data_IF_655064648807
#
_entry.id   IF_655064648807
#
_cell.length_a   1.000
_cell.length_b   1.000
_cell.length_c   1.000
_cell.angle_alpha   90.00
_cell.angle_beta   90.00
_cell.angle_gamma   90.00
#
_symmetry.space_group_name_H-M   'P 1'
#
loop_
_entity.id
_entity.type
_entity.pdbx_description
1 polymer ?
#
# COMPACT_ATOMS: atom_id res chain seq x y z
N UNK A 1 15.40 -45.85 52.97
CA UNK A 1 15.23 -44.35 53.11
C UNK A 1 15.85 -43.69 51.52
N UNK A 2 14.99 -42.47 51.29
CA UNK A 2 14.31 -41.84 50.11
C UNK A 2 15.21 -41.62 49.27
N UNK A 3 15.28 -41.80 47.76
CA UNK A 3 15.82 -41.64 46.34
C UNK A 3 14.79 -40.26 46.17
N UNK A 4 15.00 -39.19 46.78
CA UNK A 4 13.82 -37.84 45.33
C UNK A 4 15.04 -37.63 44.89
N UNK A 5 14.80 -38.13 43.24
CA UNK A 5 14.67 -37.21 42.24
C UNK A 5 13.59 -36.88 41.51
N UNK A 6 13.26 -35.34 41.28
CA UNK A 6 12.66 -34.66 40.20
C UNK A 6 13.05 -33.28 40.16
N UNK A 7 12.74 -32.77 39.01
CA UNK A 7 11.98 -31.89 38.26
C UNK A 7 12.96 -30.29 38.54
N UNK A 8 14.06 -29.94 37.61
CA UNK A 8 14.40 -28.55 37.40
C UNK A 8 14.44 -28.67 35.71
N UNK A 9 13.91 -29.35 35.05
CA UNK A 9 14.66 -29.04 33.72
C UNK A 9 12.96 -29.01 32.69
N UNK A 10 11.68 -29.16 33.51
CA UNK A 10 10.74 -28.61 32.81
C UNK A 10 9.88 -27.22 33.29
N UNK A 11 10.25 -26.96 34.00
CA UNK A 11 9.57 -25.14 34.56
C UNK A 11 10.47 -24.00 33.37
N UNK A 12 11.75 -24.46 33.64
CA UNK A 12 12.40 -23.78 32.51
C UNK A 12 11.81 -23.76 31.28
N UNK A 13 11.74 -24.94 30.35
CA UNK A 13 11.60 -25.21 29.01
C UNK A 13 9.78 -24.33 29.46
N UNK A 14 8.99 -24.42 29.89
CA UNK A 14 7.50 -24.14 30.29
C UNK A 14 7.73 -22.68 30.32
N UNK A 15 8.67 -21.87 31.27
CA UNK A 15 8.78 -20.63 31.26
C UNK A 15 9.02 -19.91 29.79
N UNK A 16 9.59 -20.58 29.59
CA UNK A 16 10.13 -19.70 28.00
C UNK A 16 9.10 -20.08 27.03
N UNK A 17 8.59 -21.28 26.49
CA UNK A 17 7.41 -21.72 25.63
C UNK A 17 6.32 -20.40 25.84
N UNK A 18 6.17 -20.29 27.18
CA UNK A 18 4.89 -19.63 27.70
C UNK A 18 5.24 -18.09 27.49
N UNK A 19 6.35 -17.57 27.37
CA UNK A 19 6.60 -16.33 27.24
C UNK A 19 7.19 -16.42 25.77
N UNK A 20 7.32 -17.00 24.89
CA UNK A 20 7.78 -16.81 23.39
C UNK A 20 6.39 -17.26 22.60
N UNK A 21 5.65 -17.94 23.37
CA UNK A 21 3.73 -17.76 22.38
C UNK A 21 3.57 -16.31 22.85
N UNK A 22 3.38 -15.53 23.96
CA UNK A 22 3.07 -14.43 24.26
C UNK A 22 3.33 -13.49 23.61
N UNK A 23 4.90 -13.22 23.24
CA UNK A 23 5.48 -12.43 23.01
C UNK A 23 4.85 -12.34 21.18
N UNK A 24 4.68 -14.02 20.53
CA UNK A 24 4.65 -13.97 19.18
C UNK A 24 3.11 -13.44 19.02
N UNK A 25 2.29 -14.16 19.83
CA UNK A 25 0.48 -13.25 19.72
C UNK A 25 0.47 -11.79 19.84
N UNK A 26 1.31 -11.01 20.65
CA UNK A 26 1.19 -10.03 20.46
C UNK A 26 1.90 -9.06 19.54
N UNK A 27 2.73 -9.92 18.70
CA UNK A 27 3.21 -9.65 17.81
C UNK A 27 2.07 -9.57 17.01
N UNK A 28 1.82 -10.19 15.89
CA UNK A 28 0.70 -10.95 15.05
C UNK A 28 -0.54 -9.43 15.28
N UNK A 29 -1.15 -9.49 16.78
CA UNK A 29 -2.14 -8.60 16.74
C UNK A 29 -2.28 -6.97 16.74
N UNK A 30 -0.60 -6.71 16.72
CA UNK A 30 -0.41 -5.66 15.88
C UNK A 30 -0.25 -4.79 14.63
N UNK A 31 0.35 -6.01 13.93
CA UNK A 31 0.23 -5.76 12.63
C UNK A 31 -1.34 -6.11 12.06
N UNK A 32 -1.57 -6.91 12.51
CA UNK A 32 -3.70 -7.15 12.77
C UNK A 32 -4.68 -5.68 12.85
N UNK A 33 -3.88 -5.13 13.84
CA UNK A 33 -4.81 -3.60 13.36
C UNK A 33 -3.97 -2.49 12.67
N UNK A 34 -2.50 -2.49 12.37
CA UNK A 34 -1.72 -1.26 12.05
C UNK A 34 -2.15 -1.52 10.12
N UNK A 35 -1.99 -2.81 9.84
CA UNK A 35 -2.16 -3.18 8.80
C UNK A 35 -3.25 -2.55 7.83
N UNK A 36 -4.58 -3.42 8.33
CA UNK A 36 -5.56 -2.63 8.06
C UNK A 36 -5.79 -0.84 7.44
N UNK A 37 -5.65 -0.63 8.46
CA UNK A 37 -5.58 0.88 8.72
C UNK A 37 -4.70 1.70 8.00
N UNK A 38 -3.65 1.06 7.20
CA UNK A 38 -2.58 1.59 6.30
C UNK A 38 -3.51 1.04 5.39
N UNK A 39 -3.94 -0.04 4.65
CA UNK A 39 -4.35 -0.59 3.79
C UNK A 39 -5.45 0.58 3.19
N UNK A 40 -6.67 1.36 4.36
CA UNK A 40 -7.63 1.94 3.81
C UNK A 40 -7.28 3.70 3.38
N UNK A 41 -5.86 3.82 4.06
CA UNK A 41 -5.20 5.21 4.17
C UNK A 41 -4.85 5.36 2.33
N UNK A 42 -4.43 4.16 1.77
CA UNK A 42 -3.61 3.28 0.41
C UNK A 42 -4.85 3.60 -0.52
N UNK A 43 -6.07 3.05 0.04
CA UNK A 43 -7.49 2.94 -1.25
C UNK A 43 -7.84 4.42 -0.86
N UNK A 44 -8.31 4.77 0.13
CA UNK A 44 -8.49 6.40 0.02
C UNK A 44 -7.91 7.21 -0.76
N UNK A 45 -6.14 7.27 -0.75
CA UNK A 45 -5.34 8.19 -1.93
C UNK A 45 -5.85 7.35 -3.23
N UNK A 46 -5.66 6.40 -3.50
CA UNK A 46 -6.17 5.56 -4.92
C UNK A 46 -7.59 6.33 -5.12
N UNK A 47 -8.63 6.40 -4.62
CA UNK A 47 -9.91 6.86 -4.76
C UNK A 47 -10.01 8.15 -5.11
N UNK A 48 -9.11 8.68 -3.95
CA UNK A 48 -9.03 10.59 -4.68
C UNK A 48 -8.02 10.99 -5.72
N UNK A 49 -7.10 10.19 -6.06
CA UNK A 49 -6.41 10.40 -7.41
C UNK A 49 -6.89 9.88 -8.49
N UNK A 50 -7.65 8.81 -8.47
CA UNK A 50 -8.83 8.23 -9.66
C UNK A 50 -9.46 8.77 -10.14
N UNK A 51 -10.52 9.81 -9.13
CA UNK A 51 -11.54 11.15 -8.80
C UNK A 51 -11.32 12.10 -9.65
N UNK A 52 -9.72 12.59 -9.58
CA UNK A 52 -9.26 13.76 -10.35
C UNK A 52 -9.20 13.05 -11.74
N UNK A 53 -9.59 12.29 -12.24
CA UNK A 53 -9.96 12.27 -13.49
C UNK A 53 -11.71 12.47 -14.12
N UNK A 54 -12.28 12.52 -13.45
CA UNK A 54 -13.29 13.57 -13.84
C UNK A 54 -13.37 14.80 -13.30
N UNK A 55 -12.69 15.78 -12.66
CA UNK A 55 -12.72 16.78 -12.59
C UNK A 55 -11.63 17.42 -13.66
N UNK A 56 -10.58 16.45 -14.30
CA UNK A 56 -9.73 16.98 -15.27
C UNK A 56 -10.72 16.77 -16.65
N UNK A 57 -11.33 15.98 -16.90
CA UNK A 57 -12.54 15.71 -18.00
C UNK A 57 -13.70 16.53 -18.17
N UNK A 58 -13.78 17.26 -16.96
CA UNK A 58 -14.71 18.90 -16.84
C UNK A 58 -13.77 19.77 -17.43
N UNK A 59 -12.43 19.59 -17.24
CA UNK A 59 -11.68 21.06 -17.45
C UNK A 59 -11.48 20.92 -19.22
N UNK A 60 -11.29 19.61 -19.33
CA UNK A 60 -11.45 19.68 -21.00
C UNK A 60 -12.58 19.96 -21.87
N UNK A 61 -13.81 19.23 -21.40
CA UNK A 61 -14.93 19.84 -21.42
C UNK A 61 -15.14 21.37 -21.73
N UNK A 62 -14.84 21.92 -20.40
CA UNK A 62 -14.81 23.35 -20.61
C UNK A 62 -13.92 24.35 -21.86
N UNK A 63 -12.75 24.02 -21.33
CA UNK A 63 -11.81 24.24 -22.49
C UNK A 63 -12.34 24.22 -24.33
N UNK A 64 -13.23 22.94 -24.52
CA UNK A 64 -13.55 23.06 -25.77
C UNK A 64 -14.81 23.41 -26.14
N UNK A 65 -15.61 24.28 -24.82
CA UNK A 65 -16.42 25.19 -25.39
C UNK A 65 -15.75 26.40 -25.37
N UNK A 66 -14.76 26.54 -24.94
CA UNK A 66 -14.18 28.33 -24.79
C UNK A 66 -15.04 28.94 -23.43
N UNK A 67 -15.07 27.75 -22.34
CA UNK A 67 -15.68 28.26 -21.17
C UNK A 67 -14.99 28.13 -19.63
N UNK A 68 -13.63 27.41 -20.41
CA UNK A 68 -12.69 27.66 -18.98
C UNK A 68 -12.21 28.89 -18.71
N UNK A 69 -12.81 29.11 -17.58
CA UNK A 69 -11.95 30.78 -16.82
C UNK A 69 -11.08 30.76 -15.97
N UNK A 70 -10.78 29.25 -15.38
CA UNK A 70 -10.03 28.78 -14.29
C UNK A 70 -9.04 29.33 -14.32
N UNK A 71 -8.00 29.32 -15.37
CA UNK A 71 -6.92 29.40 -15.61
C UNK A 71 -5.82 27.70 -14.97
N UNK A 72 -6.63 26.80 -14.80
CA UNK A 72 -6.06 26.01 -14.29
C UNK A 72 -6.53 24.54 -15.78
N UNK A 73 -4.88 24.21 -16.22
CA UNK A 73 -4.56 22.87 -17.05
C UNK A 73 -5.49 21.88 -16.44
N UNK A 74 -6.08 21.03 -17.84
CA UNK A 74 -6.65 19.92 -17.44
C UNK A 74 -5.46 18.44 -16.74
N UNK A 75 -4.31 19.14 -17.89
CA UNK A 75 -3.32 17.75 -17.21
C UNK A 75 -2.74 18.47 -16.16
N UNK A 76 -2.84 19.34 -15.28
CA UNK A 76 -2.30 19.61 -13.91
C UNK A 76 -3.08 19.07 -13.01
N UNK A 77 -4.26 18.82 -13.04
CA UNK A 77 -5.34 17.88 -12.25
C UNK A 77 -5.16 16.79 -12.70
N UNK A 78 -4.58 16.06 -13.82
CA UNK A 78 -4.21 14.72 -13.93
C UNK A 78 -2.97 14.33 -13.58
N UNK A 79 -1.43 15.03 -13.57
CA UNK A 79 -0.76 15.22 -12.28
C UNK A 79 -0.55 15.12 -10.99
N UNK A 80 -1.55 15.84 -10.24
CA UNK A 80 -2.07 15.74 -8.64
C UNK A 80 -2.40 14.47 -8.50
N UNK A 81 -3.41 13.68 -9.49
CA UNK A 81 -3.84 12.69 -9.23
C UNK A 81 -3.24 11.49 -9.31
N UNK A 82 -2.08 11.77 -10.27
CA UNK A 82 -1.17 10.34 -10.26
C UNK A 82 -0.38 10.40 -9.53
N UNK A 83 -0.06 11.60 -8.80
CA UNK A 83 0.97 11.97 -7.55
C UNK A 83 0.36 10.95 -6.25
N UNK A 84 -1.01 11.41 -6.32
CA UNK A 84 -1.41 10.91 -5.00
C UNK A 84 -1.80 9.29 -5.40
N UNK A 85 -1.71 8.88 -6.52
CA UNK A 85 -1.88 7.30 -6.81
C UNK A 85 -0.77 6.75 -6.59
N UNK A 86 0.49 7.26 -6.69
CA UNK A 86 1.89 6.45 -6.76
C UNK A 86 2.02 6.88 -5.10
N UNK A 87 1.36 7.92 -4.56
CA UNK A 87 1.61 7.49 -3.09
C UNK A 87 1.00 6.35 -2.59
N UNK A 88 -0.45 6.00 -3.01
CA UNK A 88 -1.44 5.16 -2.83
C UNK A 88 -0.94 3.44 -2.70
N UNK A 89 -0.24 3.80 -3.97
CA UNK A 89 0.15 1.97 -4.80
C UNK A 89 1.58 1.60 -3.63
N UNK A 90 2.02 2.99 -3.62
CA UNK A 90 3.45 2.49 -2.22
C UNK A 90 3.36 2.12 -1.06
N UNK A 91 2.00 2.93 -0.96
CA UNK A 91 1.66 2.35 0.86
C UNK A 91 0.77 0.76 0.41
N UNK A 92 0.22 0.72 -0.45
CA UNK A 92 -0.63 -0.70 -0.20
C UNK A 92 0.65 -1.73 -0.78
N UNK A 93 1.46 -1.36 -1.86
CA UNK A 93 2.88 -2.31 -1.62
C UNK A 93 3.40 -2.83 -0.46
N UNK A 94 3.64 -1.34 0.64
CA UNK A 94 4.21 -1.89 1.96
C UNK A 94 3.19 -2.79 2.94
N UNK A 95 1.84 -2.30 2.60
CA UNK A 95 0.86 -3.64 3.55
C UNK A 95 1.04 -4.82 2.96
N UNK A 96 1.19 -4.91 2.01
CA UNK A 96 1.13 -6.32 0.98
C UNK A 96 2.76 -6.98 1.61
N UNK A 97 3.80 -6.21 1.57
CA UNK A 97 4.98 -6.88 2.04
C UNK A 97 5.05 -7.50 3.49
N UNK A 98 4.63 -6.62 4.31
CA UNK A 98 4.01 -6.84 5.67
C UNK A 98 3.40 -8.27 5.86
N UNK A 99 2.10 -8.45 5.20
CA UNK A 99 1.36 -9.64 5.01
C UNK A 99 1.88 -10.84 4.54
N UNK A 100 2.96 -10.92 3.61
CA UNK A 100 3.63 -11.82 3.32
C UNK A 100 4.62 -12.13 4.26
N UNK A 101 5.49 -10.98 4.97
CA UNK A 101 6.35 -11.43 5.90
C UNK A 101 5.29 -12.12 7.70
N UNK A 102 3.88 -11.58 7.59
CA UNK A 102 3.10 -12.33 8.42
C UNK A 102 2.68 -13.96 8.13
N UNK A 103 2.61 -13.91 6.51
CA UNK A 103 2.66 -15.61 6.60
C UNK A 103 3.50 -16.80 6.35
N UNK A 104 4.51 -15.97 5.74
CA UNK A 104 6.22 -16.41 6.07
C UNK A 104 5.89 -16.74 7.62
N UNK A 105 6.01 -16.07 8.84
CA UNK A 105 5.93 -16.19 10.18
C UNK A 105 5.18 -17.11 10.48
N UNK A 106 3.89 -17.64 10.10
CA UNK A 106 2.51 -18.40 10.43
C UNK A 106 2.91 -19.34 10.05
N UNK A 107 3.76 -19.37 8.58
CA UNK A 107 4.04 -20.84 7.95
C UNK A 107 5.14 -21.38 9.20
N UNK A 108 6.16 -20.69 9.28
CA UNK A 108 7.33 -20.92 10.53
C UNK A 108 7.34 -21.54 11.78
N UNK A 109 6.37 -20.94 12.74
CA UNK A 109 6.11 -20.95 13.63
C UNK A 109 4.56 -21.64 14.20
N UNK A 110 3.37 -21.93 13.15
CA UNK A 110 2.40 -22.43 13.13
C UNK A 110 1.59 -23.46 12.67
N UNK A 111 0.89 -24.65 12.88
CA UNK A 111 0.35 -25.62 12.55
C UNK A 111 -0.41 -25.38 10.85
N UNK A 112 -0.41 -23.46 10.73
CA UNK A 112 -1.63 -22.75 10.03
C UNK A 112 -0.98 -23.45 8.40
N UNK A 113 -1.79 -24.07 7.18
CA UNK A 113 -1.99 -24.09 6.07
C UNK A 113 -2.37 -22.12 5.10
N UNK A 114 -1.13 -22.00 4.67
CA UNK A 114 -1.37 -20.58 4.48
C UNK A 114 -0.97 -20.52 2.98
N UNK A 115 -1.66 -20.26 2.21
CA UNK A 115 -1.07 -20.18 0.39
C UNK A 115 -0.39 -18.70 0.28
N UNK A 116 0.97 -19.05 0.42
CA UNK A 116 2.01 -17.91 0.76
C UNK A 116 2.55 -17.60 -0.92
N UNK A 117 1.95 -18.10 -1.82
CA UNK A 117 2.02 -17.96 -3.18
C UNK A 117 0.71 -16.50 -3.65
N UNK A 118 -0.20 -16.92 -3.47
CA UNK A 118 -1.22 -15.61 -3.68
C UNK A 118 -1.03 -14.28 -2.62
N UNK A 119 -0.43 -14.21 -1.34
CA UNK A 119 0.33 -13.18 -0.95
C UNK A 119 1.43 -12.18 -1.61
N UNK A 120 2.09 -13.24 -2.34
CA UNK A 120 3.35 -12.63 -3.50
C UNK A 120 2.91 -12.56 -4.40
N UNK A 121 1.65 -12.98 -5.15
CA UNK A 121 1.17 -12.55 -6.17
C UNK A 121 0.44 -11.04 -5.68
N UNK A 122 -0.20 -10.48 -4.72
CA UNK A 122 -0.52 -9.14 -4.11
C UNK A 122 0.39 -8.37 -4.10
N UNK A 123 1.90 -8.72 -3.62
CA UNK A 123 2.78 -7.82 -2.99
C UNK A 123 3.33 -7.12 -4.69
N UNK A 124 3.65 -8.49 -5.25
CA UNK A 124 4.24 -8.00 -6.75
C UNK A 124 3.48 -7.19 -7.98
N UNK A 125 1.67 -7.23 -7.46
CA UNK A 125 1.02 -7.01 -8.29
C UNK A 125 0.75 -5.14 -7.85
N UNK A 126 0.82 -4.97 -7.01
CA UNK A 126 0.96 -3.76 -6.55
C UNK A 126 2.16 -2.83 -6.85
N UNK A 127 3.77 -3.55 -6.63
CA UNK A 127 4.71 -3.14 -7.34
C UNK A 127 4.81 -3.34 -8.82
N UNK A 128 4.11 -3.44 -10.04
CA UNK A 128 3.88 -3.63 -11.00
C UNK A 128 2.90 -2.18 -11.16
N UNK A 129 2.08 -1.92 -10.29
CA UNK A 129 1.24 -0.65 -10.12
C UNK A 129 2.15 0.26 -9.84
N UNK A 130 2.60 0.56 -9.10
CA UNK A 130 3.74 1.51 -8.94
C UNK A 130 4.34 1.57 -10.07
N UNK A 131 4.89 0.77 -10.72
CA UNK A 131 5.90 0.95 -12.10
C UNK A 131 4.88 1.57 -13.03
N UNK A 132 3.81 1.17 -13.27
CA UNK A 132 3.06 1.77 -14.38
C UNK A 132 2.62 3.01 -14.16
N UNK A 133 2.14 3.40 -12.61
CA UNK A 133 1.75 4.52 -12.34
C UNK A 133 2.85 5.62 -12.46
N UNK A 134 4.15 5.22 -12.03
CA UNK A 134 5.09 6.01 -12.28
C UNK A 134 5.24 6.57 -14.09
N UNK A 135 5.25 5.65 -15.02
CA UNK A 135 5.29 5.96 -16.38
C UNK A 135 4.20 6.65 -16.63
N UNK A 136 2.91 6.61 -16.37
CA UNK A 136 1.58 7.23 -16.24
C UNK A 136 1.84 9.15 -15.97
N UNK A 137 2.50 9.32 -14.66
CA UNK A 137 3.36 10.32 -14.12
C UNK A 137 4.08 11.39 -14.51
N UNK A 138 4.95 10.44 -15.25
CA UNK A 138 6.29 10.82 -16.29
C UNK A 138 5.29 11.30 -17.47
N UNK A 139 4.53 10.66 -18.04
CA UNK A 139 3.74 10.91 -19.29
C UNK A 139 3.28 12.57 -19.30
N UNK A 140 2.01 12.60 -17.92
CA UNK A 140 1.24 13.69 -18.13
C UNK A 140 2.36 14.86 -17.50
N UNK A 141 3.54 14.73 -17.03
CA UNK A 141 4.73 15.54 -16.54
C UNK A 141 4.76 16.43 -18.08
N UNK A 142 5.15 15.80 -18.79
CA UNK A 142 5.18 16.14 -20.18
C UNK A 142 4.37 16.92 -21.16
N UNK A 143 2.84 15.80 -21.12
CA UNK A 143 1.88 16.92 -21.55
C UNK A 143 1.28 18.39 -20.76
N UNK A 144 1.47 18.08 -19.71
CA UNK A 144 1.57 19.60 -18.54
C UNK A 144 2.11 20.55 -19.13
N UNK A 145 3.40 20.25 -19.53
CA UNK A 145 4.80 21.31 -19.49
C UNK A 145 4.11 21.58 -21.29
N UNK A 146 4.18 20.72 -21.95
CA UNK A 146 3.65 21.16 -23.36
C UNK A 146 2.11 21.97 -23.51
N UNK A 147 1.25 21.97 -22.73
CA UNK A 147 -0.24 22.62 -22.75
C UNK A 147 0.57 24.37 -22.00
N UNK A 148 0.97 24.07 -21.07
CA UNK A 148 1.36 25.27 -19.95
C UNK A 148 2.16 26.47 -21.34
N UNK A 149 3.35 25.70 -22.41
CA UNK A 149 4.04 26.47 -23.06
C UNK A 149 3.12 27.12 -24.03
N UNK A 150 2.23 26.34 -24.94
CA UNK A 150 0.84 27.02 -25.51
C UNK A 150 -0.05 27.99 -25.10
N UNK A 151 -0.44 28.10 -23.81
CA UNK A 151 -1.29 29.00 -23.51
C UNK A 151 -0.28 30.41 -23.17
N UNK A 152 1.22 30.10 -23.39
CA UNK A 152 2.30 31.35 -23.11
C UNK A 152 2.52 32.27 -24.76
N UNK A 153 2.26 30.97 -25.27
CA UNK A 153 2.41 31.96 -27.07
C UNK A 153 0.99 32.24 -27.75
N UNK A 154 0.37 32.07 -27.45
CA UNK A 154 -0.94 33.02 -27.63
C UNK A 154 -1.02 34.20 -26.99
#
# INVERSE_FOLDING_TARGET
MNYKNCNTDTESKKNNSENSTDNIESFLKKLDIALPNLEKIGAVLLTIGYSTFLSAANLDIADALDANNSGVVPFSVFVSGQKLNLIGYTILWIVSAERVKEAQFKINNTDEDINLNAFLGIEFSYLLSIYANFIRLQSFLQLETTDINKNFTE
#
